data_IF_504254455459
#
_entry.id   IF_504254455459
#
_cell.length_a   1.000
_cell.length_b   1.000
_cell.length_c   1.000
_cell.angle_alpha   90.00
_cell.angle_beta   90.00
_cell.angle_gamma   90.00
#
_symmetry.space_group_name_H-M   'P 1'
#
loop_
_entity.id
_entity.type
_entity.pdbx_description
1 polymer ?
#
# COMPACT_ATOMS: atom_id res chain seq x y z
N UNK A 1 10.82 -33.16 5.17
CA UNK A 1 10.94 -31.52 4.34
C UNK A 1 13.02 -30.72 4.19
N UNK A 2 13.15 -30.86 3.15
CA UNK A 2 14.01 -29.72 2.99
C UNK A 2 14.16 -28.16 3.21
N UNK A 3 14.74 -27.48 3.44
CA UNK A 3 14.30 -25.84 3.75
C UNK A 3 14.09 -25.47 2.62
N UNK A 4 14.49 -25.82 1.54
CA UNK A 4 14.13 -25.40 0.14
C UNK A 4 12.91 -25.76 -0.30
N UNK A 5 12.39 -27.10 -0.24
CA UNK A 5 11.08 -27.57 -0.35
C UNK A 5 9.93 -26.55 0.24
N UNK A 6 10.02 -26.38 1.54
CA UNK A 6 9.15 -25.19 2.75
C UNK A 6 9.29 -24.18 1.96
N UNK A 7 10.73 -23.75 1.45
CA UNK A 7 10.49 -22.25 0.76
C UNK A 7 9.80 -22.10 -0.55
N UNK A 8 9.42 -23.68 -1.07
CA UNK A 8 8.52 -23.18 -2.35
C UNK A 8 7.38 -23.27 -2.20
N UNK A 9 6.93 -24.25 -1.16
CA UNK A 9 5.39 -24.62 -1.15
C UNK A 9 5.11 -23.20 -0.60
N UNK A 10 5.52 -22.02 0.30
CA UNK A 10 5.15 -21.27 0.87
C UNK A 10 5.17 -20.15 -0.11
N UNK A 11 6.07 -20.15 -1.18
CA UNK A 11 5.97 -19.31 -2.54
C UNK A 11 4.59 -19.46 -3.45
N UNK A 12 4.70 -20.72 -2.94
CA UNK A 12 2.85 -21.03 -4.28
C UNK A 12 1.81 -20.88 -3.30
N UNK A 13 1.55 -21.38 -2.41
CA UNK A 13 0.44 -20.79 -1.38
C UNK A 13 0.38 -19.16 -1.40
N UNK A 14 1.69 -18.23 -1.02
CA UNK A 14 1.12 -17.09 -1.64
C UNK A 14 0.71 -16.36 -2.67
N UNK A 15 1.68 -17.02 -3.65
CA UNK A 15 1.09 -16.58 -4.93
C UNK A 15 -0.95 -16.78 -5.20
N UNK A 16 -1.43 -18.50 -4.94
CA UNK A 16 -2.45 -18.60 -5.52
C UNK A 16 -3.26 -17.74 -4.66
N UNK A 17 -2.75 -17.49 -3.35
CA UNK A 17 -3.66 -16.17 -2.35
C UNK A 17 -3.76 -14.90 -3.11
N UNK A 18 -2.20 -14.60 -3.27
CA UNK A 18 -2.78 -13.05 -3.86
C UNK A 18 -3.33 -13.23 -5.33
N UNK A 19 -3.24 -14.17 -6.21
CA UNK A 19 -3.95 -14.40 -7.53
C UNK A 19 -5.25 -14.19 -7.31
N UNK A 20 -5.86 -15.09 -6.21
CA UNK A 20 -6.98 -15.12 -6.44
C UNK A 20 -7.88 -13.70 -5.90
N UNK A 21 -7.24 -13.11 -4.76
CA UNK A 21 -7.51 -11.89 -4.28
C UNK A 21 -7.66 -10.85 -5.41
N UNK A 22 -6.68 -11.10 -6.29
CA UNK A 22 -6.25 -10.02 -7.59
C UNK A 22 -7.21 -10.43 -8.62
N UNK A 23 -7.81 -11.77 -8.89
CA UNK A 23 -8.40 -12.17 -9.75
C UNK A 23 -9.70 -11.62 -9.10
N UNK A 24 -10.38 -11.47 -8.27
CA UNK A 24 -11.40 -10.57 -7.57
C UNK A 24 -11.53 -9.49 -7.94
N UNK A 25 -10.42 -8.35 -7.54
CA UNK A 25 -10.17 -7.64 -8.22
C UNK A 25 -10.42 -7.07 -9.40
N UNK A 26 -9.86 -8.03 -10.40
CA UNK A 26 -9.71 -7.54 -11.69
C UNK A 26 -11.63 -7.81 -12.33
N UNK A 27 -11.95 -8.48 -11.29
CA UNK A 27 -13.75 -9.25 -11.71
C UNK A 27 -14.63 -8.46 -11.69
N UNK A 28 -14.22 -7.54 -10.40
CA UNK A 28 -15.03 -6.33 -10.14
C UNK A 28 -14.87 -5.12 -10.99
N UNK A 29 -13.70 -4.90 -11.26
CA UNK A 29 -12.99 -3.80 -12.75
C UNK A 29 -13.77 -4.22 -14.07
N UNK A 30 -13.98 -5.74 -14.34
CA UNK A 30 -14.80 -5.89 -15.68
C UNK A 30 -15.84 -6.08 -15.35
N UNK A 31 -16.75 -6.41 -14.55
CA UNK A 31 -17.80 -6.26 -13.93
C UNK A 31 -18.61 -5.64 -13.13
N UNK A 32 -19.06 -4.28 -12.87
CA UNK A 32 -18.74 -3.46 -11.56
C UNK A 32 -19.78 -3.95 -10.87
N UNK A 33 -20.90 -4.14 -11.46
CA UNK A 33 -22.72 -4.76 -10.78
C UNK A 33 -22.53 -5.58 -10.49
N UNK A 34 -21.86 -6.91 -10.59
CA UNK A 34 -21.59 -8.15 -10.38
C UNK A 34 -21.77 -8.35 -8.86
N UNK A 35 -21.32 -7.91 -8.63
CA UNK A 35 -21.37 -8.45 -6.69
C UNK A 35 -22.48 -7.39 -5.79
N UNK A 36 -22.79 -6.57 -6.66
CA UNK A 36 -23.86 -5.40 -5.43
C UNK A 36 -25.20 -6.20 -6.02
N UNK A 37 -25.49 -6.89 -7.24
CA UNK A 37 -26.77 -7.94 -8.17
C UNK A 37 -26.72 -8.98 -7.07
N UNK A 38 -25.69 -9.66 -6.47
CA UNK A 38 -25.85 -11.23 -6.15
C UNK A 38 -25.95 -11.03 -4.82
N UNK A 39 -25.35 -9.66 -4.00
CA UNK A 39 -25.12 -9.81 -2.47
C UNK A 39 -26.30 -8.70 -2.27
N UNK A 40 -27.16 -7.99 -3.15
CA UNK A 40 -28.25 -7.51 -2.70
C UNK A 40 -28.36 -5.57 -2.18
N UNK A 41 -27.07 -5.15 -2.63
CA UNK A 41 -27.23 -3.94 -1.75
C UNK A 41 -27.99 -2.67 -2.80
N UNK A 42 -28.22 -2.55 -4.30
CA UNK A 42 -28.91 -2.40 -5.18
C UNK A 42 -30.02 -3.01 -5.86
N UNK A 43 -30.76 -1.55 -6.30
CA UNK A 43 -32.34 -1.89 -7.05
C UNK A 43 -32.18 -2.64 -8.10
N UNK A 44 -33.57 -3.05 -8.68
CA UNK A 44 -34.16 -3.99 -9.61
C UNK A 44 -33.54 -3.64 -11.03
N UNK A 45 -32.65 -2.87 -11.31
CA UNK A 45 -32.08 -2.62 -12.69
C UNK A 45 -30.71 -2.47 -12.95
N UNK A 46 -30.44 -3.44 -12.31
CA UNK A 46 -28.46 -3.28 -12.22
C UNK A 46 -28.64 -4.69 -13.35
N UNK A 47 -27.49 -4.08 -14.17
CA UNK A 47 -26.91 -5.53 -15.36
C UNK A 47 -25.72 -6.21 -14.78
N UNK A 48 -25.99 -7.60 -14.28
CA UNK A 48 -24.21 -8.20 -13.50
C UNK A 48 -23.45 -8.25 -14.25
N UNK A 49 -23.16 -8.15 -16.08
CA UNK A 49 -22.40 -8.28 -16.68
C UNK A 49 -22.34 -7.19 -17.67
N UNK A 50 -22.52 -6.00 -17.48
CA UNK A 50 -22.34 -4.94 -17.87
C UNK A 50 -20.72 -4.61 -17.80
N UNK A 51 -20.04 -4.26 -19.05
CA UNK A 51 -18.88 -4.28 -19.09
C UNK A 51 -18.52 -2.89 -18.65
N UNK A 52 -17.90 -2.82 -17.35
CA UNK A 52 -16.89 -1.50 -16.62
C UNK A 52 -16.35 -0.59 -17.61
N UNK A 53 -16.29 0.56 -17.55
CA UNK A 53 -15.57 1.43 -18.69
C UNK A 53 -14.46 0.94 -18.98
N UNK A 54 -13.51 0.57 -18.40
CA UNK A 54 -11.78 -0.04 -18.75
C UNK A 54 -11.36 -1.07 -18.99
N UNK A 55 -13.08 -2.34 -18.42
CA UNK A 55 -12.76 -3.61 -19.01
C UNK A 55 -11.79 -4.20 -20.52
N UNK A 56 -12.76 -3.15 -21.93
CA UNK A 56 -11.90 -3.98 -22.87
C UNK A 56 -10.76 -3.71 -23.07
N UNK A 57 -9.82 -1.91 -22.60
CA UNK A 57 -8.72 -1.87 -22.38
C UNK A 57 -8.36 -2.78 -21.17
N UNK A 58 -8.49 -3.12 -20.16
CA UNK A 58 -7.49 -3.97 -19.55
C UNK A 58 -7.39 -5.42 -20.07
N UNK A 59 -8.46 -5.99 -20.77
CA UNK A 59 -8.51 -7.38 -21.12
C UNK A 59 -7.48 -7.44 -22.34
N UNK A 60 -7.77 -6.17 -23.26
CA UNK A 60 -6.92 -6.14 -24.43
C UNK A 60 -5.23 -6.10 -24.09
N UNK A 61 -5.07 -5.35 -23.30
CA UNK A 61 -3.50 -5.17 -22.78
C UNK A 61 -2.78 -6.33 -22.09
N UNK A 62 -3.84 -7.01 -20.89
CA UNK A 62 -3.23 -8.32 -20.45
C UNK A 62 -3.32 -9.03 -21.61
N UNK A 63 -4.01 -9.48 -22.51
CA UNK A 63 -3.58 -10.25 -23.67
C UNK A 63 -1.97 -10.34 -24.36
N UNK A 64 -1.97 -9.05 -24.38
CA UNK A 64 -0.84 -8.56 -25.27
C UNK A 64 0.43 -8.86 -24.05
N UNK A 65 0.17 -8.51 -23.15
CA UNK A 65 1.36 -8.21 -22.12
C UNK A 65 1.88 -9.88 -21.76
N UNK A 66 0.78 -10.69 -21.74
CA UNK A 66 1.11 -12.16 -21.56
C UNK A 66 1.44 -12.80 -22.79
N UNK A 67 1.13 -12.47 -24.26
CA UNK A 67 1.46 -13.05 -25.23
C UNK A 67 2.50 -12.65 -25.29
N UNK A 68 3.41 -11.34 -25.22
CA UNK A 68 4.81 -10.69 -25.60
C UNK A 68 5.68 -11.74 -24.32
N UNK A 69 5.20 -12.01 -23.05
CA UNK A 69 5.63 -12.31 -21.66
C UNK A 69 5.75 -14.07 -22.07
N UNK A 70 5.11 -14.69 -23.04
CA UNK A 70 5.23 -16.20 -23.58
C UNK A 70 6.12 -16.32 -24.74
N UNK A 71 5.79 -15.38 -25.33
CA UNK A 71 7.00 -15.11 -26.47
C UNK A 71 8.58 -15.18 -25.92
N UNK A 72 8.70 -13.72 -24.90
CA UNK A 72 10.17 -14.15 -24.69
C UNK A 72 10.67 -14.98 -23.71
N UNK A 73 9.10 -15.63 -22.93
CA UNK A 73 9.72 -16.91 -21.87
C UNK A 73 10.40 -18.21 -22.87
N UNK A 74 9.90 -18.24 -24.36
CA UNK A 74 9.56 -18.92 -25.28
C UNK A 74 10.92 -18.97 -26.37
N UNK A 75 11.59 -17.61 -26.17
CA UNK A 75 12.60 -17.03 -26.95
C UNK A 75 12.67 -17.10 -28.31
N UNK A 76 10.93 -16.60 -28.51
CA UNK A 76 10.19 -16.27 -29.40
C UNK A 76 10.41 -15.18 -30.26
N UNK A 77 10.91 -14.04 -29.30
CA UNK A 77 11.06 -12.56 -29.69
C UNK A 77 12.72 -12.25 -30.84
N UNK A 78 12.17 -11.48 -31.35
CA UNK A 78 13.03 -10.40 -32.26
C UNK A 78 14.19 -10.27 -31.79
N UNK A 79 15.85 -10.26 -32.12
CA UNK A 79 16.99 -10.67 -31.37
C UNK A 79 16.77 -9.20 -30.88
N UNK A 80 16.65 -7.92 -31.66
CA UNK A 80 16.56 -6.67 -31.30
C UNK A 80 15.86 -6.29 -29.89
N UNK A 81 14.40 -7.12 -29.93
CA UNK A 81 13.94 -6.75 -28.49
C UNK A 81 14.46 -7.49 -27.19
N UNK A 82 14.98 -8.65 -27.88
CA UNK A 82 15.79 -9.22 -26.40
C UNK A 82 17.19 -8.36 -26.36
N UNK A 83 17.91 -8.18 -26.78
CA UNK A 83 19.38 -7.08 -26.78
C UNK A 83 18.79 -5.83 -25.94
N UNK A 84 17.41 -5.32 -26.24
CA UNK A 84 17.04 -4.11 -25.52
C UNK A 84 16.52 -4.53 -24.21
N UNK A 85 15.88 -5.60 -23.96
CA UNK A 85 15.49 -6.10 -23.09
C UNK A 85 16.39 -6.10 -21.78
N UNK A 86 17.78 -6.76 -22.45
CA UNK A 86 18.83 -7.45 -21.56
C UNK A 86 19.58 -5.85 -21.25
N UNK A 87 19.88 -4.93 -22.20
CA UNK A 87 20.45 -3.66 -22.02
C UNK A 87 19.68 -2.53 -20.72
N UNK A 88 18.33 -2.77 -20.95
CA UNK A 88 17.56 -2.39 -19.71
C UNK A 88 17.69 -3.16 -18.28
N UNK A 89 17.48 -3.93 -18.38
CA UNK A 89 18.01 -5.27 -17.65
C UNK A 89 19.29 -5.32 -16.61
N UNK A 90 20.30 -4.86 -17.22
CA UNK A 90 21.98 -5.05 -17.17
C UNK A 90 22.37 -3.29 -16.53
N UNK A 91 21.29 -2.41 -16.84
CA UNK A 91 20.96 -0.83 -16.98
C UNK A 91 21.63 -0.55 -15.69
N UNK A 92 22.74 0.17 -14.66
CA UNK A 92 22.52 0.74 -13.25
C UNK A 92 23.04 2.04 -13.73
N UNK A 93 22.48 2.85 -12.72
CA UNK A 93 22.99 4.09 -12.35
C UNK A 93 23.89 3.73 -10.90
N UNK A 94 25.02 5.33 -11.38
CA UNK A 94 26.24 5.62 -10.36
C UNK A 94 25.16 5.84 -9.45
N UNK A 95 26.10 6.23 -7.65
CA UNK A 95 25.34 7.06 -7.14
C UNK A 95 24.73 8.24 -7.21
N UNK A 96 25.98 9.00 -8.07
CA UNK A 96 25.75 10.67 -7.69
C UNK A 96 24.16 10.58 -8.83
N UNK A 97 24.31 10.36 -10.22
CA UNK A 97 23.42 10.26 -10.94
C UNK A 97 22.46 9.99 -10.16
N UNK A 98 22.02 9.10 -9.55
CA UNK A 98 21.26 8.49 -8.84
C UNK A 98 20.34 9.44 -7.82
N UNK A 99 21.33 10.33 -7.17
CA UNK A 99 20.55 11.19 -6.34
C UNK A 99 20.45 12.79 -6.89
N UNK A 100 20.91 12.85 -8.37
CA UNK A 100 20.88 13.79 -9.16
C UNK A 100 19.48 13.18 -9.68
N UNK A 101 19.28 12.48 -10.51
CA UNK A 101 18.13 12.08 -10.91
C UNK A 101 16.73 12.29 -9.87
N UNK A 102 16.64 11.56 -8.63
CA UNK A 102 16.05 11.78 -7.62
C UNK A 102 15.58 12.73 -7.37
N UNK A 103 17.12 14.07 -7.13
CA UNK A 103 16.81 15.29 -6.26
C UNK A 103 15.94 15.67 -7.46
N UNK A 104 15.83 15.94 -9.01
CA UNK A 104 15.11 16.60 -9.94
C UNK A 104 13.92 15.73 -9.95
N UNK A 105 13.58 14.57 -9.80
CA UNK A 105 12.17 13.55 -9.86
C UNK A 105 11.10 14.33 -8.64
N UNK A 106 12.06 14.28 -7.20
CA UNK A 106 11.44 14.96 -6.20
C UNK A 106 10.98 16.88 -5.97
N UNK A 107 12.16 17.24 -6.98
CA UNK A 107 11.88 18.86 -6.87
C UNK A 107 11.03 19.53 -8.09
N UNK A 108 10.93 18.15 -8.89
CA UNK A 108 9.44 18.56 -9.76
C UNK A 108 8.15 18.17 -9.02
N UNK A 109 7.85 16.94 -8.59
CA UNK A 109 7.22 16.55 -7.52
C UNK A 109 6.83 17.72 -6.62
N UNK A 110 7.70 17.98 -6.11
CA UNK A 110 7.10 19.16 -4.87
C UNK A 110 7.06 20.45 -5.47
N UNK A 111 7.49 20.94 -6.56
CA UNK A 111 7.05 22.23 -7.31
C UNK A 111 5.43 21.79 -8.20
N UNK A 112 5.02 20.69 -8.29
CA UNK A 112 3.64 20.63 -8.86
C UNK A 112 2.39 20.79 -8.21
N UNK A 113 3.34 20.14 -6.98
CA UNK A 113 1.86 19.77 -5.65
C UNK A 113 1.76 20.76 -4.35
N UNK A 114 3.12 21.94 -4.43
CA UNK A 114 3.21 23.02 -3.56
C UNK A 114 1.82 23.66 -4.02
N UNK A 115 1.03 24.52 -4.74
CA UNK A 115 0.32 25.19 -4.93
C UNK A 115 -1.13 24.58 -4.12
N UNK A 116 -1.27 23.77 -4.12
CA UNK A 116 -2.21 22.61 -3.15
C UNK A 116 -2.37 22.62 -1.61
N UNK A 117 -1.14 22.77 -1.42
CA UNK A 117 -0.62 23.64 0.17
C UNK A 117 -1.50 25.00 0.35
N UNK A 118 -2.00 25.69 -0.49
CA UNK A 118 -3.29 26.83 -0.21
C UNK A 118 -4.01 26.95 -0.36
N UNK A 119 -4.71 25.56 -1.22
CA UNK A 119 -5.97 25.31 -0.88
C UNK A 119 -6.44 25.09 0.54
N UNK A 120 -7.87 25.49 0.65
CA UNK A 120 -8.66 25.04 2.01
C UNK A 120 -9.37 23.87 1.55
N UNK A 121 -9.26 22.66 2.94
CA UNK A 121 -9.29 22.13 2.98
C UNK A 121 -11.24 21.88 3.04
N UNK A 122 -11.58 22.69 3.93
CA UNK A 122 -12.62 22.77 4.52
C UNK A 122 -14.21 22.97 3.23
N UNK A 123 -13.89 23.49 2.22
CA UNK A 123 -14.19 23.58 1.19
C UNK A 123 -14.54 22.15 0.28
N UNK A 124 -13.40 21.12 0.26
CA UNK A 124 -13.27 19.60 -0.29
C UNK A 124 -13.51 18.55 0.21
N UNK A 125 -13.58 18.43 1.73
CA UNK A 125 -13.72 17.53 2.33
C UNK A 125 -14.83 17.88 4.01
N UNK A 126 -15.82 17.49 3.78
CA UNK A 126 -16.87 17.19 5.14
C UNK A 126 -16.10 16.95 6.07
N UNK A 127 -15.39 15.89 6.43
CA UNK A 127 -14.29 15.49 7.28
C UNK A 127 -13.78 16.30 8.25
N UNK A 128 -12.99 17.33 7.43
CA UNK A 128 -12.60 18.74 7.86
C UNK A 128 -13.25 19.72 8.95
N UNK A 129 -14.07 20.20 9.17
CA UNK A 129 -14.66 20.52 10.43
C UNK A 129 -14.78 19.40 11.38
N UNK A 130 -14.65 18.60 11.53
CA UNK A 130 -14.45 17.21 12.44
C UNK A 130 -13.14 17.22 13.03
N UNK A 131 -12.35 17.31 12.40
CA UNK A 131 -10.31 17.56 12.75
C UNK A 131 -10.24 18.91 13.05
N UNK A 132 -11.02 19.81 12.24
CA UNK A 132 -10.88 21.12 13.02
C UNK A 132 -11.19 21.35 14.23
N UNK A 133 -12.42 20.94 14.68
CA UNK A 133 -12.58 21.29 16.27
C UNK A 133 -11.97 20.20 17.12
N UNK A 134 -11.77 18.95 16.22
CA UNK A 134 -10.58 18.00 17.35
C UNK A 134 -8.95 18.87 17.35
N UNK A 135 -8.56 19.13 17.08
CA UNK A 135 -7.34 20.12 16.52
C UNK A 135 -7.37 21.31 18.08
N UNK A 136 -8.91 21.94 18.03
CA UNK A 136 -9.39 23.33 19.25
C UNK A 136 -9.11 22.32 20.33
N UNK A 137 -9.51 21.32 20.48
CA UNK A 137 -9.72 20.30 21.81
C UNK A 137 -8.88 19.92 22.20
N UNK A 138 -7.50 19.88 20.97
CA UNK A 138 -6.15 19.14 21.57
C UNK A 138 -5.39 19.99 22.53
N UNK A 139 -4.63 19.38 23.51
CA UNK A 139 -4.61 17.48 24.28
C UNK A 139 -5.86 17.58 25.16
N UNK A 140 -6.65 18.36 25.30
CA UNK A 140 -7.09 18.00 26.84
C UNK A 140 -8.60 18.13 26.84
N UNK A 141 -9.19 18.70 25.53
CA UNK A 141 -10.89 18.77 25.73
C UNK A 141 -11.10 17.24 25.10
N UNK A 142 -12.41 17.49 25.74
CA UNK A 142 -13.47 16.17 25.85
C UNK A 142 -14.50 16.58 24.91
N UNK A 143 -15.14 15.94 24.05
CA UNK A 143 -16.35 16.06 22.60
C UNK A 143 -16.97 14.76 23.37
N UNK A 144 -18.11 15.41 23.24
CA UNK A 144 -19.84 14.62 23.33
C UNK A 144 -19.19 14.17 21.59
N UNK A 145 -19.11 14.57 20.95
CA UNK A 145 -19.24 14.67 19.14
C UNK A 145 -18.26 12.78 19.02
N UNK A 146 -18.40 11.56 19.16
CA UNK A 146 -17.64 10.43 18.88
C UNK A 146 -17.04 11.09 17.99
N UNK A 147 -16.96 11.15 16.52
CA UNK A 147 -16.21 11.40 15.42
C UNK A 147 -15.22 12.42 15.89
N UNK A 148 -15.40 13.49 16.50
CA UNK A 148 -14.25 14.16 16.90
C UNK A 148 -13.44 13.49 18.16
N UNK A 149 -14.01 12.72 19.26
CA UNK A 149 -13.33 11.92 19.87
C UNK A 149 -12.48 10.60 19.30
N UNK A 150 -12.79 10.18 18.32
CA UNK A 150 -11.97 9.47 17.72
C UNK A 150 -10.74 9.69 16.96
N UNK A 151 -10.59 11.37 16.63
CA UNK A 151 -9.67 11.84 16.08
C UNK A 151 -8.97 12.00 16.93
N UNK A 152 -9.01 12.69 18.42
CA UNK A 152 -8.51 12.91 19.36
C UNK A 152 -7.78 11.50 19.85
N UNK A 153 -8.25 10.08 19.49
CA UNK A 153 -7.34 9.23 20.13
C UNK A 153 -6.27 8.41 19.52
N UNK A 154 -5.78 9.27 17.90
CA UNK A 154 -5.26 9.29 16.83
C UNK A 154 -3.90 10.24 17.58
N UNK A 155 -3.43 9.92 18.44
CA UNK A 155 -2.31 10.70 19.07
C UNK A 155 -1.07 11.09 18.26
N UNK A 156 -0.66 10.15 17.57
CA UNK A 156 0.49 10.78 16.66
C UNK A 156 0.07 11.08 15.70
N UNK A 157 -0.97 11.01 15.07
CA UNK A 157 -1.48 11.83 14.32
C UNK A 157 -1.79 13.36 14.44
N UNK A 158 -2.63 13.83 15.84
CA UNK A 158 -2.85 15.04 16.34
C UNK A 158 -1.65 15.80 16.81
N UNK A 159 -0.81 14.91 17.53
CA UNK A 159 0.70 15.52 17.65
C UNK A 159 1.77 16.47 16.58
N UNK A 160 1.41 15.12 15.33
CA UNK A 160 1.96 15.89 14.29
C UNK A 160 1.28 17.24 13.31
N UNK A 161 -0.25 16.97 13.28
CA UNK A 161 -0.65 18.15 12.70
C UNK A 161 -1.21 19.49 14.00
N UNK A 162 -1.33 19.38 15.00
CA UNK A 162 -0.81 20.40 15.76
C UNK A 162 0.54 21.09 15.67
N UNK A 163 1.93 19.63 15.65
CA UNK A 163 3.32 20.37 15.12
C UNK A 163 3.36 21.64 13.82
N UNK A 164 2.79 21.06 13.00
CA UNK A 164 2.55 21.33 11.53
C UNK A 164 1.55 22.68 11.71
N UNK A 165 0.93 23.32 12.59
CA UNK A 165 -0.42 24.40 12.55
C UNK A 165 0.63 25.20 13.47
N UNK A 166 1.11 25.27 14.55
CA UNK A 166 1.74 25.60 15.48
C UNK A 166 3.30 26.38 14.65
N UNK A 167 4.18 25.40 14.16
CA UNK A 167 5.30 25.69 13.66
C UNK A 167 4.91 26.76 12.68
N UNK A 168 4.08 26.00 11.61
CA UNK A 168 4.19 26.40 9.76
C UNK A 168 2.89 27.14 9.59
N UNK A 169 2.29 27.45 10.68
CA UNK A 169 0.82 28.43 10.39
C UNK A 169 -0.31 27.58 9.13
N UNK A 170 0.28 26.25 8.82
CA UNK A 170 -0.61 25.28 8.20
C UNK A 170 0.00 23.97 8.27
N UNK A 171 -1.38 23.21 8.64
CA UNK A 171 -1.40 21.69 8.69
C UNK A 171 -1.20 20.93 8.01
N UNK A 172 -0.94 21.20 6.53
CA UNK A 172 -0.82 20.81 5.34
C UNK A 172 0.85 20.20 5.48
N UNK A 173 1.87 20.58 5.81
CA UNK A 173 2.78 21.10 5.65
C UNK A 173 3.64 19.50 6.46
N UNK A 174 3.26 18.95 7.55
CA UNK A 174 3.87 17.80 7.93
C UNK A 174 3.65 16.47 6.95
N UNK A 175 1.75 16.81 6.68
CA UNK A 175 2.16 15.50 5.63
C UNK A 175 2.14 15.58 4.27
N UNK A 176 2.50 16.47 3.60
CA UNK A 176 3.22 16.87 2.81
C UNK A 176 4.81 16.35 2.92
N UNK A 177 5.57 16.58 3.66
CA UNK A 177 6.61 16.28 4.03
C UNK A 177 6.68 14.39 4.12
N UNK A 178 5.46 14.48 4.69
CA UNK A 178 5.26 12.77 5.27
C UNK A 178 5.35 11.73 4.04
N UNK A 179 4.45 12.71 2.64
CA UNK A 179 3.85 12.21 1.33
C UNK A 179 5.32 12.05 0.69
N UNK A 180 6.20 13.22 0.77
CA UNK A 180 7.81 13.23 -0.32
C UNK A 180 8.62 12.40 0.35
N UNK A 181 8.30 11.81 1.65
CA UNK A 181 9.19 10.49 2.86
C UNK A 181 9.06 9.43 2.41
N UNK A 182 7.58 9.11 1.93
CA UNK A 182 6.99 8.05 1.12
C UNK A 182 7.66 7.60 -0.04
N UNK A 183 7.46 8.45 -0.83
CA UNK A 183 8.17 8.76 -2.23
C UNK A 183 9.56 7.94 -1.83
N UNK A 184 10.35 8.67 -1.27
CA UNK A 184 12.18 8.60 -0.92
C UNK A 184 11.96 7.38 0.07
N UNK A 185 11.65 6.65 0.59
CA UNK A 185 11.17 5.09 1.35
C UNK A 185 11.12 4.12 0.36
N UNK A 186 10.04 4.28 -0.63
CA UNK A 186 9.66 3.78 -1.79
C UNK A 186 11.11 3.46 -2.49
N UNK A 187 11.48 4.63 -3.23
CA UNK A 187 13.15 4.25 -3.35
C UNK A 187 14.08 3.49 -2.55
N UNK A 188 13.82 3.72 -1.39
CA UNK A 188 15.38 2.61 -0.59
C UNK A 188 14.45 1.51 -0.29
N UNK A 189 13.70 1.33 0.33
CA UNK A 189 12.78 -0.32 -0.11
C UNK A 189 13.25 -1.17 -1.03
N UNK A 190 12.84 -0.26 -2.54
CA UNK A 190 12.88 -0.80 -3.75
C UNK A 190 14.36 -1.24 -4.49
N UNK A 191 15.53 -0.14 -3.99
CA UNK A 191 16.75 -0.60 -3.65
C UNK A 191 17.94 -1.63 -2.90
N UNK A 192 16.88 -1.74 -1.75
CA UNK A 192 17.49 -2.58 -0.79
C UNK A 192 16.86 -4.10 -1.18
N UNK A 193 15.96 -4.11 -1.74
CA UNK A 193 15.54 -5.46 -2.56
C UNK A 193 16.17 -6.51 -3.58
N UNK A 194 15.91 -4.92 -4.27
CA UNK A 194 16.69 -5.19 -5.92
C UNK A 194 18.16 -4.95 -5.95
N UNK A 195 18.89 -4.81 -4.93
CA UNK A 195 20.42 -4.43 -4.82
C UNK A 195 20.72 -3.74 -6.44
N UNK A 196 19.39 -2.44 -6.53
CA UNK A 196 20.16 -1.74 -7.67
C UNK A 196 19.31 -0.57 -7.83
N UNK A 197 20.02 0.27 -7.93
CA UNK A 197 19.41 2.25 -7.82
C UNK A 197 18.74 2.53 -9.06
N UNK A 198 18.31 2.06 -10.31
CA UNK A 198 18.02 2.01 -11.35
C UNK A 198 16.17 1.43 -11.28
N UNK A 199 16.12 -0.05 -10.34
CA UNK A 199 14.79 -0.51 -10.19
C UNK A 199 14.38 0.63 -8.73
N UNK A 200 14.89 1.40 -8.14
CA UNK A 200 14.21 2.16 -6.98
C UNK A 200 13.64 3.54 -8.40
N UNK A 201 14.50 3.94 -8.94
CA UNK A 201 13.70 4.82 -9.63
C UNK A 201 12.53 4.75 -10.00
N UNK A 202 12.55 3.82 -11.19
CA UNK A 202 11.61 3.08 -11.82
C UNK A 202 10.50 3.54 -10.92
N UNK A 203 10.96 2.35 -9.35
CA UNK A 203 9.33 2.59 -8.70
C UNK A 203 8.94 3.85 -7.84
N UNK A 204 9.97 4.85 -7.37
CA UNK A 204 9.47 6.37 -7.80
C UNK A 204 8.04 6.78 -8.90
N UNK A 205 9.12 6.52 -10.24
CA UNK A 205 8.32 7.47 -11.55
C UNK A 205 6.93 6.65 -11.50
N UNK A 206 7.08 5.27 -10.77
CA UNK A 206 5.62 4.69 -10.99
C UNK A 206 4.51 5.04 -9.98
N UNK A 207 5.42 5.34 -8.68
CA UNK A 207 4.00 6.03 -7.47
C UNK A 207 3.82 7.50 -8.01
N UNK A 208 4.36 8.24 -8.58
CA UNK A 208 3.94 9.37 -8.78
C UNK A 208 3.28 9.73 -9.93
N UNK A 209 3.28 8.61 -11.05
CA UNK A 209 2.25 8.27 -11.75
C UNK A 209 0.59 8.07 -11.37
N UNK A 210 0.62 7.54 -10.17
CA UNK A 210 -0.39 7.08 -8.89
C UNK A 210 -1.28 8.37 -8.77
N UNK A 211 -2.87 8.50 -9.33
CA UNK A 211 -3.81 9.98 -9.28
C UNK A 211 -3.91 9.76 -7.43
N UNK A 212 -4.60 8.36 -7.24
CA UNK A 212 -4.73 8.84 -6.31
C UNK A 212 -3.43 8.93 -5.02
N UNK A 213 -2.30 8.16 -5.40
CA UNK A 213 -1.09 8.91 -4.44
C UNK A 213 -1.32 10.72 -4.58
N UNK A 214 -1.05 11.29 -5.71
CA UNK A 214 -1.43 12.72 -5.93
C UNK A 214 -2.34 13.72 -5.25
N UNK A 215 -3.49 12.69 -5.23
CA UNK A 215 -4.60 13.29 -4.34
C UNK A 215 -4.68 13.60 -3.31
N UNK A 216 -3.54 12.49 -2.79
CA UNK A 216 -3.72 12.67 -1.21
C UNK A 216 -2.28 13.00 -0.63
N UNK A 217 -1.88 13.44 -1.25
CA UNK A 217 -0.16 13.74 -0.78
C UNK A 217 -0.21 15.27 -0.29
N UNK A 218 -1.08 15.99 0.07
CA UNK A 218 -0.94 17.65 0.46
C UNK A 218 -2.47 17.46 1.15
N UNK A 219 -2.95 16.65 1.52
CA UNK A 219 -4.00 16.48 2.26
C UNK A 219 -4.08 16.67 3.83
N UNK A 220 -4.21 16.96 5.11
CA UNK A 220 -4.46 16.86 6.32
C UNK A 220 -5.27 15.91 6.78
N UNK A 221 -6.77 15.81 6.56
CA UNK A 221 -7.93 15.20 6.92
C UNK A 221 -7.50 13.42 6.60
N UNK A 222 -6.81 13.25 5.73
CA UNK A 222 -6.33 11.84 4.66
C UNK A 222 -4.60 11.32 4.75
N UNK A 223 -4.20 12.38 5.22
CA UNK A 223 -2.53 12.22 5.58
C UNK A 223 -2.14 11.03 5.22
N UNK A 224 -0.56 10.83 4.81
CA UNK A 224 0.20 9.45 4.91
C UNK A 224 0.76 9.31 6.12
N UNK A 225 1.08 9.99 6.91
CA UNK A 225 1.71 9.51 8.39
C UNK A 225 2.03 8.33 8.79
N UNK A 226 0.77 7.35 8.73
CA UNK A 226 1.00 5.82 8.84
C UNK A 226 1.33 5.27 7.79
N UNK A 227 1.15 5.64 6.76
CA UNK A 227 1.94 4.80 4.92
C UNK A 227 3.85 5.32 5.72
N UNK A 228 3.89 6.34 5.64
CA UNK A 228 5.23 6.53 6.05
C UNK A 228 5.77 5.80 7.11
N UNK A 229 5.33 6.02 8.21
CA UNK A 229 5.82 4.81 9.86
C UNK A 229 5.67 3.42 9.09
N UNK A 230 5.10 3.06 8.83
CA UNK A 230 4.81 1.69 8.00
C UNK A 230 6.28 0.88 7.05
N UNK A 231 6.11 2.35 6.27
CA UNK A 231 7.42 1.55 5.68
C UNK A 231 8.63 2.00 6.06
N UNK A 232 8.74 2.72 7.11
CA UNK A 232 9.85 2.99 8.12
C UNK A 232 10.32 2.20 8.64
N UNK A 233 9.11 1.09 9.20
CA UNK A 233 8.78 0.05 10.16
C UNK A 233 9.73 -1.28 9.14
N UNK A 234 9.13 -1.30 7.66
CA UNK A 234 9.61 -2.53 6.64
C UNK A 234 11.03 -2.33 6.15
N UNK A 235 11.36 -1.07 5.83
CA UNK A 235 12.97 -0.52 5.40
C UNK A 235 13.69 -0.77 7.00
N UNK A 236 13.18 -1.09 8.18
CA UNK A 236 14.17 -1.07 9.26
C UNK A 236 14.61 -2.46 9.12
N UNK A 237 13.92 -2.93 9.28
CA UNK A 237 13.62 -4.69 9.57
C UNK A 237 15.24 -5.19 9.23
N UNK A 238 16.03 -4.87 8.03
CA UNK A 238 17.35 -5.76 7.78
C UNK A 238 18.05 -4.75 8.36
N UNK A 239 18.18 -3.13 8.45
CA UNK A 239 19.51 -2.28 9.24
C UNK A 239 19.35 -2.17 10.28
N UNK A 240 18.12 -1.77 10.80
CA UNK A 240 18.28 -1.98 12.77
C UNK A 240 16.82 -2.08 13.31
N UNK A 241 16.48 -3.45 13.20
CA UNK A 241 15.61 -4.45 13.22
C UNK A 241 14.81 -3.95 14.65
N UNK A 242 15.47 -3.25 15.31
CA UNK A 242 14.64 -3.29 16.56
C UNK A 242 14.14 -1.81 16.42
N UNK A 243 14.05 -1.24 15.19
CA UNK A 243 13.44 0.03 15.49
C UNK A 243 12.47 -0.34 14.56
N UNK A 244 11.83 -1.76 14.07
CA UNK A 244 11.46 -2.03 13.44
C UNK A 244 9.60 -1.66 14.10
N UNK A 245 9.65 -2.46 15.34
CA UNK A 245 8.83 -2.64 16.12
C UNK A 245 8.31 -0.97 16.45
N UNK A 246 9.19 -0.27 16.64
CA UNK A 246 8.64 1.09 17.43
C UNK A 246 8.21 1.84 15.77
N UNK A 247 8.36 1.75 15.37
CA UNK A 247 8.20 2.51 13.71
C UNK A 247 6.21 2.14 13.38
N UNK A 248 6.47 0.59 13.61
CA UNK A 248 4.98 -0.17 13.45
C UNK A 248 4.05 0.76 14.76
N UNK A 249 4.38 0.71 15.64
CA UNK A 249 3.61 1.14 16.90
C UNK A 249 3.43 3.21 16.51
N UNK A 250 4.31 3.69 16.09
CA UNK A 250 4.02 4.60 15.75
C UNK A 250 2.97 4.94 14.46
N UNK A 251 3.06 3.97 13.50
CA UNK A 251 1.91 3.96 12.09
C UNK A 251 0.30 3.59 12.80
N UNK A 252 0.62 2.69 14.18
CA UNK A 252 -1.05 2.24 14.62
C UNK A 252 -1.49 3.28 15.18
N UNK A 253 -0.75 4.26 16.04
CA UNK A 253 -1.53 5.09 16.48
C UNK A 253 -1.57 6.40 15.73
N UNK A 254 -1.09 5.93 14.76
CA UNK A 254 -1.54 7.47 14.22
C UNK A 254 -2.78 6.70 12.80
N UNK A 255 -3.06 5.53 12.73
CA UNK A 255 -4.33 5.06 12.43
C UNK A 255 -4.50 3.67 12.52
N UNK A 256 -5.29 3.23 13.10
CA UNK A 256 -5.48 1.46 13.74
C UNK A 256 -5.75 0.63 12.29
N UNK A 257 -6.07 1.21 11.19
CA UNK A 257 -6.22 0.47 9.67
C UNK A 257 -5.24 0.20 9.06
N UNK A 258 -3.74 -0.04 10.20
CA UNK A 258 -2.39 -0.49 10.01
C UNK A 258 -2.24 -1.97 10.78
N UNK A 259 -3.62 -2.01 11.84
CA UNK A 259 -3.63 -3.62 12.90
C UNK A 259 -3.43 -4.72 11.48
N UNK A 260 -4.47 -5.02 10.47
CA UNK A 260 -3.83 -6.29 9.60
C UNK A 260 -2.50 -6.06 8.85
N UNK A 261 -2.04 -4.95 8.73
CA UNK A 261 -0.53 -4.88 7.97
C UNK A 261 0.21 -5.59 8.67
N UNK A 262 0.40 -6.33 10.10
CA UNK A 262 1.03 -6.82 11.15
C UNK A 262 1.26 -8.49 10.34
N UNK A 263 0.61 -9.23 9.95
CA UNK A 263 0.64 -10.36 9.54
C UNK A 263 1.52 -9.87 8.40
N UNK A 264 1.52 -9.09 7.71
CA UNK A 264 2.35 -8.80 6.95
C UNK A 264 3.88 -8.29 6.67
N UNK A 265 3.95 -7.84 7.44
CA UNK A 265 5.13 -7.04 8.56
C UNK A 265 5.96 -8.32 9.29
N UNK A 266 5.22 -9.45 9.57
CA UNK A 266 5.85 -10.68 10.31
C UNK A 266 6.12 -11.68 8.90
N UNK A 267 6.00 -11.14 8.09
CA UNK A 267 5.91 -12.84 6.88
C UNK A 267 6.95 -11.86 6.56
N UNK A 268 7.10 -10.45 5.69
CA UNK A 268 8.45 -9.94 5.62
C UNK A 268 9.97 -9.96 6.68
N UNK A 269 9.63 -9.89 8.08
CA UNK A 269 10.75 -10.68 8.48
C UNK A 269 11.03 -11.87 8.52
N UNK A 270 10.15 -12.98 8.21
CA UNK A 270 10.14 -14.16 8.18
C UNK A 270 11.07 -14.40 6.60
N UNK A 271 11.03 -13.78 5.98
CA UNK A 271 11.64 -13.53 4.76
C UNK A 271 12.96 -12.86 4.27
N UNK A 272 13.33 -12.10 5.75
CA UNK A 272 14.18 -11.29 5.37
C UNK A 272 16.01 -12.16 5.24
N UNK A 273 16.45 -11.42 4.66
CA UNK A 273 17.89 -12.33 5.10
C UNK A 273 18.89 -11.66 6.29
N UNK A 274 18.07 -12.00 7.39
CA UNK A 274 18.79 -11.04 8.45
C UNK A 274 18.81 -12.81 9.31
N UNK A 275 19.95 -12.77 10.27
CA UNK A 275 20.27 -14.05 11.10
C UNK A 275 18.43 -14.32 11.89
N UNK A 276 19.05 -15.56 12.40
CA UNK A 276 17.71 -16.49 12.75
C UNK A 276 17.12 -15.73 14.08
N UNK A 277 18.36 -14.93 14.81
CA UNK A 277 18.38 -14.73 16.35
C UNK A 277 17.37 -13.01 16.02
N UNK A 278 17.80 -12.57 14.95
CA UNK A 278 17.35 -11.32 14.73
C UNK A 278 15.77 -11.63 14.25
N UNK A 279 15.57 -12.69 13.62
CA UNK A 279 14.29 -12.84 13.18
C UNK A 279 13.19 -13.18 14.31
N UNK A 280 14.04 -14.20 15.40
CA UNK A 280 13.34 -14.75 16.28
C UNK A 280 12.78 -12.95 17.13
N UNK A 281 13.70 -12.22 17.37
CA UNK A 281 13.87 -11.45 18.27
C UNK A 281 12.61 -10.53 17.84
N UNK A 282 12.86 -9.77 16.18
CA UNK A 282 11.46 -9.13 15.92
C UNK A 282 10.10 -9.80 15.97
N UNK A 283 10.11 -11.19 15.15
CA UNK A 283 8.84 -11.44 15.94
C UNK A 283 8.55 -12.07 17.50
N UNK A 284 8.70 -12.10 18.02
CA UNK A 284 9.07 -12.01 19.63
C UNK A 284 8.07 -10.24 19.93
N UNK A 285 8.92 -9.08 19.18
CA UNK A 285 8.93 -8.19 19.62
C UNK A 285 7.60 -7.79 19.05
N UNK A 286 6.91 -8.34 17.83
CA UNK A 286 5.54 -8.17 17.56
C UNK A 286 4.83 -8.42 18.12
N UNK A 287 4.55 -10.11 18.47
CA UNK A 287 4.00 -10.49 19.49
C UNK A 287 3.39 -9.75 20.30
N UNK A 288 4.48 -9.64 21.12
CA UNK A 288 4.50 -8.61 22.56
C UNK A 288 3.67 -7.58 22.37
N UNK A 289 3.55 -7.07 21.40
CA UNK A 289 2.65 -5.20 20.69
C UNK A 289 1.39 -5.65 20.55
N UNK A 290 1.21 -6.57 20.30
CA UNK A 290 -0.05 -7.46 19.83
C UNK A 290 -0.96 -7.38 21.22
N UNK A 291 -0.16 -8.62 22.13
CA UNK A 291 -0.43 -9.36 23.53
C UNK A 291 -0.81 -7.96 23.95
N UNK A 292 0.32 -6.85 23.84
CA UNK A 292 -0.46 -5.39 24.82
C UNK A 292 -1.63 -4.68 24.57
N UNK A 293 -1.59 -4.96 22.89
CA UNK A 293 -2.71 -4.37 22.21
C UNK A 293 -4.17 -4.59 22.54
N UNK A 294 -3.93 -6.13 22.52
CA UNK A 294 -5.22 -6.81 22.89
C UNK A 294 -5.73 -6.62 24.54
N UNK A 295 -4.62 -6.71 25.17
CA UNK A 295 -4.95 -6.77 26.78
C UNK A 295 -5.17 -5.34 26.88
N UNK A 296 -4.88 -4.34 26.05
CA UNK A 296 -5.39 -2.81 26.37
C UNK A 296 -6.88 -2.54 25.82
N UNK A 297 -7.70 -3.51 24.83
CA UNK A 297 -8.41 -3.83 24.30
C UNK A 297 -9.49 -4.47 25.34
N UNK A 298 -9.10 -5.36 25.77
CA UNK A 298 -9.72 -6.27 26.78
C UNK A 298 -10.27 -5.89 28.25
N UNK A 299 -9.19 -5.13 28.80
CA UNK A 299 -9.30 -4.80 29.95
C UNK A 299 -9.35 -3.82 30.54
N UNK A 300 -9.41 -2.55 29.40
CA UNK A 300 -9.51 -1.42 29.02
C UNK A 300 -10.81 -0.90 28.88
N UNK A 301 -11.56 0.24 29.40
CA UNK A 301 -12.76 0.98 28.99
C UNK A 301 -12.67 1.34 27.43
N UNK A 302 -13.49 0.35 26.99
CA UNK A 302 -13.24 0.85 25.82
C UNK A 302 -14.69 1.59 24.79
N UNK A 303 -13.64 2.47 24.32
CA UNK A 303 -14.40 3.54 24.21
C UNK A 303 -15.61 3.41 22.45
N UNK A 304 -15.20 2.18 22.24
CA UNK A 304 -16.36 1.50 21.01
C UNK A 304 -17.60 1.03 21.61
N UNK A 305 -18.38 1.98 21.99
CA UNK A 305 -19.77 0.95 22.28
C UNK A 305 -20.92 0.20 21.46
N UNK A 306 -20.40 0.37 20.38
CA UNK A 306 -21.19 -0.40 19.68
C UNK A 306 -20.87 -1.84 19.26
N UNK A 307 -21.63 -2.56 19.07
CA UNK A 307 -21.61 -3.94 18.78
C UNK A 307 -21.41 -4.29 17.14
N UNK A 308 -20.13 -4.68 17.18
CA UNK A 308 -19.05 -4.65 15.67
C UNK A 308 -19.84 -6.27 15.02
N UNK A 309 -21.25 -5.77 14.09
CA UNK A 309 -21.95 -6.52 13.08
C UNK A 309 -21.44 -6.96 12.39
N UNK A 310 -20.36 -7.93 12.48
CA UNK A 310 -19.62 -9.00 11.62
C UNK A 310 -20.71 -9.38 10.46
N UNK A 311 -20.70 -8.52 8.98
CA UNK A 311 -21.86 -8.69 8.14
C UNK A 311 -20.92 -9.57 6.88
N UNK A 312 -20.58 -10.86 6.55
CA UNK A 312 -19.67 -11.18 5.62
C UNK A 312 -20.02 -11.36 4.49
N UNK A 313 -21.31 -10.67 4.16
CA UNK A 313 -21.73 -10.68 2.43
C UNK A 313 -20.83 -8.78 2.23
N UNK A 314 -20.65 -8.31 3.11
CA UNK A 314 -20.23 -7.06 3.04
C UNK A 314 -18.43 -7.18 2.34
N UNK A 315 -17.53 -8.94 3.01
CA UNK A 315 -16.36 -8.88 2.73
C UNK A 315 -16.23 -8.60 0.98
N UNK A 316 -17.46 -9.04 0.49
CA UNK A 316 -17.19 -9.54 -0.83
C UNK A 316 -17.34 -7.93 -1.76
N UNK A 317 -18.30 -7.06 -1.40
CA UNK A 317 -18.41 -6.10 -1.91
C UNK A 317 -17.33 -4.71 -1.44
N UNK A 318 -17.02 -5.05 -0.39
CA UNK A 318 -15.16 -4.35 -0.44
C UNK A 318 -14.14 -4.08 -1.03
N UNK A 319 -14.36 -5.77 -2.33
CA UNK A 319 -13.65 -5.38 -3.47
C UNK A 319 -14.24 -5.13 -5.20
N UNK A 320 -15.48 -4.44 -4.83
CA UNK A 320 -16.14 -3.27 -5.01
C UNK A 320 -15.69 -2.25 -5.35
N UNK A 321 -15.37 -2.11 -3.67
CA UNK A 321 -14.53 -0.19 -3.42
C UNK A 321 -13.70 0.05 -3.76
N UNK A 322 -12.51 -1.18 -4.21
CA UNK A 322 -11.42 -1.05 -4.60
C UNK A 322 -11.57 -0.73 -6.12
N UNK A 323 -12.11 -1.20 -6.97
CA UNK A 323 -12.55 -0.79 -8.52
C UNK A 323 -13.01 0.32 -8.63
N UNK A 324 -13.92 1.02 -7.93
CA UNK A 324 -14.13 2.08 -8.10
C UNK A 324 -13.80 3.49 -7.65
N UNK A 325 -12.76 3.53 -6.68
CA UNK A 325 -11.90 4.05 -5.76
C UNK A 325 -10.59 4.12 -6.55
N UNK A 326 -9.71 2.65 -7.12
CA UNK A 326 -8.31 2.87 -8.20
C UNK A 326 -9.27 3.26 -9.18
N UNK A 327 -10.10 3.77 -9.80
CA UNK A 327 -10.78 4.10 -11.63
C UNK A 327 -9.59 5.07 -12.54
N UNK A 328 -9.35 5.66 -11.55
CA UNK A 328 -8.30 6.31 -12.36
C UNK A 328 -6.80 6.29 -11.91
N UNK A 329 -6.42 5.33 -11.41
CA UNK A 329 -5.22 4.50 -11.30
C UNK A 329 -4.77 3.70 -12.75
N UNK A 330 -5.09 4.06 -13.86
CA UNK A 330 -5.03 3.33 -15.12
C UNK A 330 -4.13 1.95 -15.15
N UNK A 331 -3.06 2.57 -14.57
CA UNK A 331 -1.87 2.01 -15.06
C UNK A 331 -1.41 0.50 -13.81
N UNK A 332 -1.60 0.76 -12.47
CA UNK A 332 -2.17 0.17 -11.47
C UNK A 332 -3.23 -0.96 -12.04
N UNK A 333 -4.23 -0.37 -12.48
CA UNK A 333 -5.55 -1.40 -12.81
C UNK A 333 -5.15 -2.55 -14.17
N UNK A 334 -4.27 -1.80 -15.16
CA UNK A 334 -3.98 -2.96 -16.01
C UNK A 334 -2.59 -3.75 -15.64
N UNK A 335 -1.99 -3.17 -15.15
CA UNK A 335 -0.59 -3.69 -14.54
C UNK A 335 -0.72 -4.69 -13.66
N UNK A 336 -1.74 -4.85 -12.46
CA UNK A 336 -1.56 -5.44 -11.37
C UNK A 336 -1.72 -7.13 -11.64
N UNK A 337 -2.70 -7.51 -12.56
CA UNK A 337 -2.31 -9.17 -12.65
C UNK A 337 -0.80 -9.34 -13.51
N UNK A 338 -0.16 -8.74 -13.77
CA UNK A 338 1.09 -9.00 -14.85
C UNK A 338 2.19 -8.59 -14.03
N UNK A 339 2.21 -8.06 -12.76
CA UNK A 339 2.76 -7.69 -11.80
C UNK A 339 2.94 -9.00 -10.78
N UNK A 340 1.29 -9.47 -10.37
CA UNK A 340 1.43 -10.62 -9.42
C UNK A 340 2.29 -11.62 -10.12
N UNK A 341 1.57 -11.93 -11.84
CA UNK A 341 2.23 -12.87 -11.80
C UNK A 341 4.03 -13.11 -12.27
N UNK A 342 4.43 -11.60 -12.73
CA UNK A 342 5.93 -11.52 -12.95
C UNK A 342 6.85 -11.36 -11.44
N UNK A 343 6.23 -11.04 -10.13
CA UNK A 343 6.66 -11.36 -9.07
C UNK A 343 6.75 -12.42 -8.76
N UNK A 344 5.87 -14.04 -8.88
CA UNK A 344 5.79 -15.30 -8.85
C UNK A 344 7.13 -15.42 -9.38
N UNK A 345 7.41 -15.62 -10.60
CA UNK A 345 8.64 -16.13 -11.29
C UNK A 345 9.95 -15.56 -10.75
N UNK A 346 9.47 -13.76 -10.25
CA UNK A 346 10.83 -13.43 -9.79
C UNK A 346 11.11 -14.35 -8.19
N UNK A 347 9.86 -14.59 -7.61
CA UNK A 347 10.18 -15.00 -6.07
C UNK A 347 11.09 -16.62 -6.16
N UNK A 348 11.77 -17.35 -7.27
CA UNK A 348 12.17 -18.28 -7.57
C UNK A 348 13.42 -17.81 -7.06
N UNK A 349 13.80 -16.74 -7.32
CA UNK A 349 15.14 -15.79 -7.62
C UNK A 349 15.85 -14.99 -6.16
N UNK A 350 14.35 -14.66 -5.99
CA UNK A 350 14.59 -13.24 -4.85
C UNK A 350 13.43 -13.29 -3.94
N UNK A 351 13.47 -13.86 -2.63
CA UNK A 351 12.72 -13.80 -1.93
C UNK A 351 11.80 -12.72 -1.12
N UNK A 352 12.41 -11.41 -1.79
CA UNK A 352 11.44 -10.51 -1.60
C UNK A 352 10.20 -10.28 -2.48
N UNK A 353 10.28 -10.79 -3.46
CA UNK A 353 8.92 -10.89 -4.19
C UNK A 353 8.07 -11.25 -3.69
N UNK A 354 8.46 -12.42 -2.59
CA UNK A 354 7.25 -13.19 -2.02
C UNK A 354 6.96 -12.07 -0.64
N UNK A 355 7.47 -11.36 -0.44
CA UNK A 355 7.04 -10.28 0.75
C UNK A 355 6.14 -8.99 0.08
N UNK A 356 6.40 -8.69 -1.01
CA UNK A 356 5.66 -8.14 -2.27
C UNK A 356 4.48 -8.36 -2.35
N UNK A 357 4.22 -9.15 -2.75
CA UNK A 357 3.13 -10.33 -3.38
C UNK A 357 2.15 -10.28 -1.73
N UNK A 358 2.81 -10.76 -0.65
CA UNK A 358 2.07 -10.38 0.57
C UNK A 358 1.55 -8.93 0.63
N UNK A 359 2.40 -8.33 0.88
CA UNK A 359 2.21 -7.14 0.89
C UNK A 359 1.04 -6.68 0.04
N UNK A 360 0.81 -6.70 -1.30
CA UNK A 360 -0.41 -6.58 -1.98
C UNK A 360 -1.31 -7.20 -1.82
N UNK A 361 -1.02 -8.64 -1.15
CA UNK A 361 -2.64 -9.48 -1.15
C UNK A 361 -2.89 -8.78 0.26
N UNK A 362 -2.09 -8.31 0.91
CA UNK A 362 -2.55 -7.84 2.57
C UNK A 362 -3.54 -6.51 2.70
N UNK A 363 -2.82 -5.40 1.47
CA UNK A 363 -3.28 -4.23 1.16
C UNK A 363 -4.99 -4.53 0.48
N UNK A 364 -4.93 -5.41 -0.19
CA UNK A 364 -6.61 -5.21 -1.16
C UNK A 364 -7.18 -6.05 -0.40
N UNK A 365 -7.14 -7.02 0.94
CA UNK A 365 -7.83 -7.47 1.98
C UNK A 365 -8.44 -6.75 2.85
N UNK A 366 -7.28 -6.38 3.05
CA UNK A 366 -7.50 -5.25 4.70
C UNK A 366 -8.73 -3.95 4.12
N UNK A 367 -9.10 -3.82 2.45
CA UNK A 367 -10.14 -3.13 2.14
C UNK A 367 -11.62 -4.09 2.84
N UNK A 368 -11.89 -4.80 2.02
CA UNK A 368 -12.78 -5.75 2.05
C UNK A 368 -13.11 -6.61 3.70
N UNK A 369 -11.71 -6.74 4.68
CA UNK A 369 -12.00 -6.80 6.05
C UNK A 369 -12.17 -5.65 6.50
N UNK A 370 -12.17 -4.55 6.25
CA UNK A 370 -13.07 -3.31 6.86
C UNK A 370 -14.02 -3.02 7.16
N UNK A 371 -14.33 -2.86 5.52
CA UNK A 371 -15.92 -3.15 5.15
C UNK A 371 -17.05 -4.04 5.71
N UNK A 372 -16.29 -5.27 6.24
CA UNK A 372 -17.13 -6.13 6.83
C UNK A 372 -17.26 -5.99 8.72
N UNK A 373 -16.43 -4.86 8.93
CA UNK A 373 -16.75 -4.49 10.36
C UNK A 373 -17.65 -2.81 10.18
N UNK A 374 -17.72 -2.42 9.39
CA UNK A 374 -18.38 -1.03 9.33
C UNK A 374 -19.85 -0.95 8.76
N UNK A 375 -20.54 0.32 9.29
CA UNK A 375 -21.81 0.28 8.63
C UNK A 375 -21.78 0.77 7.57
N UNK A 376 -20.21 1.42 7.57
CA UNK A 376 -20.35 2.65 5.52
C UNK A 376 -19.56 1.25 4.87
N UNK A 377 -20.20 1.67 3.46
CA UNK A 377 -19.82 0.48 2.04
C UNK A 377 -19.08 1.14 1.65
N UNK A 378 -18.45 2.43 1.71
CA UNK A 378 -17.34 3.07 1.20
C UNK A 378 -15.85 3.66 1.79
N UNK A 379 -15.24 3.12 0.98
CA UNK A 379 -13.72 2.79 1.76
C UNK A 379 -12.89 4.09 0.85
N UNK A 380 -12.29 5.00 1.68
CA UNK A 380 -12.21 6.16 1.22
C UNK A 380 -10.45 5.93 0.31
N UNK A 381 -10.30 6.89 -1.38
CA UNK A 381 -9.09 5.72 -1.70
C UNK A 381 -7.60 5.88 -1.40
N UNK A 382 -7.99 7.37 0.26
CA UNK A 382 -6.42 7.28 0.27
C UNK A 382 -5.94 5.77 1.17
N UNK A 383 -7.01 5.10 1.44
CA UNK A 383 -6.51 4.17 2.68
C UNK A 383 -5.89 2.90 1.12
N UNK A 384 -5.88 2.92 0.42
CA UNK A 384 -5.15 2.25 -0.86
C UNK A 384 -3.79 2.98 -1.37
N UNK A 385 -3.23 3.64 -0.60
CA UNK A 385 -1.93 4.35 -1.25
C UNK A 385 -0.74 3.22 -0.92
N UNK A 386 -1.05 2.67 0.59
CA UNK A 386 0.00 1.46 0.60
C UNK A 386 0.42 0.72 -0.83
N UNK A 387 -0.97 0.28 -1.04
CA UNK A 387 -1.19 -1.08 -2.62
C UNK A 387 -0.58 -0.43 -3.70
N UNK A 388 -0.68 1.18 -3.67
CA UNK A 388 -0.08 2.09 -4.71
C UNK A 388 1.87 1.39 -5.12
N UNK A 389 2.07 1.75 -2.98
CA UNK A 389 3.20 2.02 -2.77
C UNK A 389 4.29 0.16 -3.16
N UNK A 390 3.16 -0.44 -2.76
CA UNK A 390 3.72 -1.94 -2.97
C UNK A 390 3.85 -2.53 -4.55
N UNK A 391 3.08 -2.19 -5.32
CA UNK A 391 2.76 -1.96 -6.72
C UNK A 391 3.78 -1.47 -7.37
N UNK A 392 3.96 -0.74 -7.23
CA UNK A 392 5.52 0.83 -7.23
C UNK A 392 6.51 -0.18 -7.16
N UNK A 393 6.77 -0.39 -5.75
CA UNK A 393 8.63 -1.56 -5.48
C UNK A 393 8.03 -2.91 -6.43
N UNK A 394 6.93 -3.53 -6.28
CA UNK A 394 6.61 -4.47 -7.24
C UNK A 394 6.70 -4.55 -8.88
N UNK A 395 6.75 -3.61 -9.44
CA UNK A 395 7.26 -2.97 -10.74
C UNK A 395 8.54 -3.02 -10.59
N UNK A 396 9.62 -2.21 -10.14
CA UNK A 396 10.57 -1.68 -9.46
C UNK A 396 11.56 -3.10 -9.58
N UNK A 397 10.60 -3.91 -8.84
CA UNK A 397 11.79 -5.80 -8.88
C UNK A 397 11.86 -5.85 -9.91
N UNK A 398 11.01 -5.96 -11.28
CA UNK A 398 11.99 -6.69 -12.58
C UNK A 398 13.24 -6.31 -13.34
N UNK A 399 13.53 -4.91 -12.57
CA UNK A 399 14.71 -4.54 -13.03
C UNK A 399 15.51 -5.05 -11.77
N UNK A 400 15.53 -5.85 -10.82
CA UNK A 400 16.65 -6.55 -10.10
C UNK A 400 17.20 -6.76 -10.22
N UNK A 401 18.97 -6.93 -10.39
CA UNK A 401 20.12 -7.36 -10.02
C UNK A 401 19.62 -9.03 -10.62
N UNK A 402 20.39 -9.94 -11.56
CA UNK A 402 20.56 -11.26 -11.58
C UNK A 402 21.31 -11.81 -10.77
N UNK A 403 20.77 -12.83 -9.56
CA UNK A 403 21.78 -13.04 -8.97
C UNK A 403 22.02 -14.31 -9.50
N UNK A 404 23.67 -14.34 -9.48
CA UNK A 404 24.55 -14.93 -10.54
C UNK A 404 24.30 -16.43 -9.74
N UNK A 405 24.42 -17.57 -10.42
CA UNK A 405 24.03 -18.97 -10.25
C UNK A 405 25.15 -19.51 -10.01
#
# INVERSE_FOLDING_TARGET
MSEIENSRLVSYAVFICTLAVVLLTVTTIIFPALFSYYFGLYSENLEPFELGYQAVFLVITNIVIFSFGIAYYKKKIPSFLDSIIEKIRTFELSKNVTIIVLAIILGIYVGLSTPELLIDESTQWGDYDVLDRALELWPYGESDDVYVQEQNDRYVRMILLDVSHNIFQNIKILPFIASILVVAFTFLITTQFCQKRFAGIISVIVLLQANTFLKFDTIAVYENFWVLFFLISLYTIQRKWFLSPVFYILAFFTKAYVAPFFLMTLFTAYRSEISRRRKVAILSSYIIIIAAAVALIFFGETIYPDVIEINSSKFILGFQAISSQLRFDIFFIVMILPVTVGLVLLSKNNKHADSILVLIFGSIIASPALVMFTFHYDIQAYRFVPLLVFFAIGIGMFFSKKVSE
#
